data_IF_481569707094
#
_entry.id   IF_481569707094
#
_cell.length_a   1.000
_cell.length_b   1.000
_cell.length_c   1.000
_cell.angle_alpha   90.00
_cell.angle_beta   90.00
_cell.angle_gamma   90.00
#
_symmetry.space_group_name_H-M   'P 1'
#
loop_
_entity.id
_entity.type
_entity.pdbx_description
1 polymer ?
#
# COMPACT_ATOMS: atom_id res chain seq x y z
N UNK A 1 -17.77 10.26 5.81
CA UNK A 1 -17.59 8.98 5.29
C UNK A 1 -16.12 8.98 5.95
N UNK A 2 -15.98 7.16 6.42
CA UNK A 2 -14.72 6.88 7.21
C UNK A 2 -13.73 6.74 6.22
N UNK A 3 -12.12 7.24 6.76
CA UNK A 3 -11.22 7.36 5.64
C UNK A 3 -9.99 6.71 6.17
N UNK A 4 -9.29 6.44 4.91
CA UNK A 4 -8.21 5.46 5.31
C UNK A 4 -6.85 5.63 4.74
N UNK A 5 -5.58 5.57 4.89
CA UNK A 5 -4.63 4.87 4.24
C UNK A 5 -3.81 4.03 3.88
N UNK A 6 -3.73 3.50 3.06
CA UNK A 6 -3.19 2.44 2.66
C UNK A 6 -1.59 2.51 2.17
N UNK A 7 -1.01 1.52 2.68
CA UNK A 7 0.55 0.93 2.38
C UNK A 7 0.97 0.03 1.80
N UNK A 8 1.75 0.03 1.23
CA UNK A 8 2.17 -1.31 0.18
C UNK A 8 1.21 -1.79 -0.31
N UNK A 9 0.82 -1.11 -0.96
CA UNK A 9 -0.73 -0.83 -1.46
C UNK A 9 -0.47 -1.72 -3.06
N UNK A 10 0.49 -2.23 -3.81
CA UNK A 10 0.72 -2.79 -5.07
C UNK A 10 0.14 -2.02 -5.85
N UNK A 11 -0.84 -2.92 -6.54
CA UNK A 11 -1.80 -2.68 -7.52
C UNK A 11 -2.70 -2.19 -7.29
N UNK A 12 -3.20 -2.29 -5.80
CA UNK A 12 -4.73 -1.16 -5.43
C UNK A 12 -5.74 -3.03 -5.25
N UNK A 13 -5.40 -3.98 -4.52
CA UNK A 13 -6.26 -5.16 -4.54
C UNK A 13 -6.89 -5.30 -3.10
N UNK A 14 -6.06 -4.77 -2.55
CA UNK A 14 -6.75 -4.62 -0.71
C UNK A 14 -7.07 -3.04 -0.50
N UNK A 15 -7.39 -2.42 -1.06
CA UNK A 15 -7.94 -1.00 -1.53
C UNK A 15 -9.05 -0.72 -2.25
N UNK A 16 -9.13 -1.76 -3.30
CA UNK A 16 -10.41 -1.66 -4.05
C UNK A 16 -11.52 -2.70 -2.41
N UNK A 17 -11.05 -3.60 -1.99
CA UNK A 17 -12.15 -4.06 -0.79
C UNK A 17 -12.31 -2.95 -0.12
N UNK A 18 -11.15 -1.80 0.45
CA UNK A 18 -11.72 -0.95 1.40
C UNK A 18 -12.69 0.51 0.57
N UNK A 19 -12.55 0.52 0.01
CA UNK A 19 -13.53 1.13 -0.98
C UNK A 19 -15.14 0.64 -1.29
N UNK A 20 -15.27 -0.54 -1.19
CA UNK A 20 -16.20 -1.42 -1.07
C UNK A 20 -16.74 -1.62 -0.22
N UNK A 21 -15.77 -1.56 0.57
CA UNK A 21 -16.71 -1.42 2.39
C UNK A 21 -16.89 -0.17 3.00
N UNK A 22 -17.44 0.74 2.26
CA UNK A 22 -17.21 2.41 2.15
C UNK A 22 -16.50 3.15 3.53
N UNK A 23 -15.12 2.88 3.16
CA UNK A 23 -13.89 3.40 3.22
C UNK A 23 -13.83 4.56 1.73
N UNK A 24 -13.04 6.07 2.06
CA UNK A 24 -12.29 6.86 1.41
C UNK A 24 -11.14 6.26 1.66
N UNK A 25 -10.74 6.54 0.56
CA UNK A 25 -8.64 5.93 0.74
C UNK A 25 -8.39 7.61 0.36
N UNK A 26 -7.65 7.91 1.08
CA UNK A 26 -7.18 9.27 1.04
C UNK A 26 -5.90 9.25 0.57
N UNK A 27 -4.89 8.30 0.37
CA UNK A 27 -4.09 8.34 0.37
C UNK A 27 -3.22 6.77 0.17
N UNK A 28 -2.48 6.39 -1.10
CA UNK A 28 -2.27 5.28 -1.07
C UNK A 28 -0.69 5.01 -1.02
N UNK A 29 0.35 4.54 -0.94
CA UNK A 29 1.94 4.08 -1.11
C UNK A 29 1.96 3.00 -1.51
N UNK A 30 3.10 3.00 -2.42
CA UNK A 30 4.10 1.76 -2.67
C UNK A 30 5.53 2.00 -3.22
N UNK A 31 6.21 1.11 -2.88
CA UNK A 31 7.71 1.54 -3.99
C UNK A 31 7.74 1.46 -5.66
N UNK A 32 6.86 0.53 -5.86
CA UNK A 32 7.20 -0.43 -7.61
C UNK A 32 6.11 0.58 -8.33
N UNK A 33 7.06 1.57 -9.14
CA UNK A 33 6.73 2.23 -10.23
C UNK A 33 5.40 1.23 -11.16
N UNK A 34 5.87 -0.18 -11.84
CA UNK A 34 4.81 -0.66 -12.33
C UNK A 34 3.33 -0.79 -11.62
N UNK A 35 3.37 -1.57 -10.43
CA UNK A 35 2.40 -1.28 -9.66
C UNK A 35 1.32 0.37 -9.72
N UNK A 36 2.22 1.38 -9.50
CA UNK A 36 1.53 2.84 -9.51
C UNK A 36 0.56 2.64 -10.75
N UNK A 37 1.22 2.02 -11.82
CA UNK A 37 0.43 2.44 -13.41
C UNK A 37 -0.53 1.58 -13.48
N UNK A 38 -0.39 0.26 -12.71
CA UNK A 38 -1.85 -0.91 -12.39
C UNK A 38 -3.14 0.16 -11.58
N UNK A 39 -2.39 0.39 -10.37
CA UNK A 39 -3.42 1.28 -9.67
C UNK A 39 -4.09 2.16 -9.72
N UNK A 40 -3.32 3.26 -10.71
CA UNK A 40 -4.27 4.54 -10.96
C UNK A 40 -5.34 4.56 -12.16
N UNK A 41 -4.51 3.43 -13.11
CA UNK A 41 -5.87 2.42 -13.82
C UNK A 41 -7.00 2.38 -13.22
N UNK A 42 -7.02 1.61 -12.59
CA UNK A 42 -8.20 1.22 -11.49
C UNK A 42 -8.84 1.78 -10.61
N UNK A 43 -7.77 2.91 -9.94
CA UNK A 43 -8.59 4.08 -8.90
C UNK A 43 -7.69 5.05 -9.40
N UNK A 44 -8.05 6.05 -10.09
CA UNK A 44 -7.79 7.16 -10.35
C UNK A 44 -7.82 8.28 -9.21
N UNK A 45 -8.14 8.48 -8.74
CA UNK A 45 -8.64 9.35 -7.70
C UNK A 45 -8.08 9.49 -6.25
N UNK A 46 -7.31 8.48 -5.53
CA UNK A 46 -6.58 8.30 -4.70
C UNK A 46 -5.50 9.13 -5.17
N UNK A 47 -5.08 9.82 -4.27
CA UNK A 47 -3.72 9.74 -3.91
C UNK A 47 -2.74 8.89 -3.86
N UNK A 48 -2.06 8.77 -4.80
CA UNK A 48 -0.96 7.37 -4.94
C UNK A 48 0.52 8.12 -5.06
N UNK A 49 1.26 7.82 -3.87
CA UNK A 49 2.41 8.31 -3.48
C UNK A 49 3.65 7.00 -3.76
N UNK A 50 4.10 7.32 -4.87
CA UNK A 50 4.99 6.29 -5.30
C UNK A 50 6.99 6.77 -4.26
N UNK A 51 7.43 5.52 -3.99
CA UNK A 51 8.42 5.70 -3.03
C UNK A 51 8.52 4.85 -1.66
N UNK A 52 9.99 4.93 -1.18
CA UNK A 52 9.93 4.39 0.09
C UNK A 52 8.94 4.87 1.82
N UNK A 53 8.41 4.00 1.62
CA UNK A 53 7.13 4.41 3.03
C UNK A 53 7.95 4.78 4.09
N UNK A 54 9.64 4.71 4.63
CA UNK A 54 10.69 4.91 5.30
C UNK A 54 10.76 6.62 5.45
N UNK A 55 10.20 6.81 3.81
CA UNK A 55 11.11 8.48 3.80
C UNK A 55 9.59 9.57 4.18
N UNK A 56 8.53 8.99 4.04
CA UNK A 56 7.17 9.60 4.54
C UNK A 56 6.97 9.84 6.10
N UNK A 57 6.86 11.42 5.58
CA UNK A 57 7.32 12.28 7.66
C UNK A 57 5.88 12.43 8.21
N UNK A 58 5.13 12.44 7.24
CA UNK A 58 3.60 12.71 7.65
C UNK A 58 2.41 11.68 6.48
N UNK A 59 1.11 11.57 7.02
CA UNK A 59 0.10 11.32 6.70
C UNK A 59 -1.37 11.91 7.10
N UNK A 60 -2.07 11.72 6.06
CA UNK A 60 -3.14 12.71 6.51
C UNK A 60 -4.17 11.73 7.29
N UNK A 61 -4.79 12.40 8.44
CA UNK A 61 -5.43 12.08 9.24
C UNK A 61 -6.87 11.14 8.63
N UNK A 62 -6.86 9.69 8.84
CA UNK A 62 -7.63 8.72 8.24
C UNK A 62 -8.38 7.85 10.07
N UNK A 63 -9.06 6.83 9.97
CA UNK A 63 -9.51 6.05 10.65
C UNK A 63 -8.83 5.15 10.22
N UNK A 64 -8.46 4.14 9.76
CA UNK A 64 -7.82 2.80 8.87
C UNK A 64 -6.56 3.44 8.50
N UNK A 65 -5.88 2.61 9.12
CA UNK A 65 -4.29 2.29 8.71
C UNK A 65 -4.42 0.86 7.87
N UNK A 66 -4.17 0.96 6.49
CA UNK A 66 -4.21 -0.94 5.60
C UNK A 66 -2.52 -0.85 5.65
N UNK A 67 -1.64 -1.99 5.78
CA UNK A 67 -0.48 -2.24 5.30
C UNK A 67 -0.43 -3.85 4.85
N UNK A 68 -0.24 -3.72 3.93
CA UNK A 68 0.18 -4.77 2.41
C UNK A 68 1.69 -5.50 2.80
N UNK A 69 2.49 -4.84 3.37
CA UNK A 69 3.99 -5.08 3.40
C UNK A 69 4.74 -6.61 3.39
N UNK A 70 5.53 -6.85 2.56
CA UNK A 70 6.17 -7.69 2.27
C UNK A 70 6.28 -8.81 2.79
N UNK A 71 5.81 -9.93 2.74
CA UNK A 71 5.87 -11.69 3.36
C UNK A 71 6.89 -12.21 3.35
N UNK A 72 7.67 -12.16 2.26
CA UNK A 72 8.92 -12.81 1.50
C UNK A 72 10.06 -12.98 2.89
N UNK A 73 10.07 -12.10 3.93
CA UNK A 73 10.98 -12.29 5.35
C UNK A 73 10.18 -13.27 6.05
N UNK A 74 9.42 -13.71 6.14
CA UNK A 74 7.96 -14.68 7.09
C UNK A 74 7.77 -15.72 6.21
N UNK A 75 7.62 -15.36 5.00
CA UNK A 75 6.62 -17.17 4.67
C UNK A 75 7.27 -17.95 3.97
N UNK A 76 6.86 -19.66 4.17
CA UNK A 76 7.51 -20.68 4.14
C UNK A 76 7.99 -20.95 2.21
N UNK A 77 7.16 -20.17 1.63
CA UNK A 77 7.40 -20.01 0.29
C UNK A 77 9.20 -19.10 -0.02
N UNK A 78 9.54 -18.50 1.14
CA UNK A 78 10.42 -17.53 1.30
C UNK A 78 11.54 -17.90 1.92
N UNK A 79 12.84 -17.18 2.20
CA UNK A 79 13.87 -17.64 3.12
C UNK A 79 13.74 -17.45 4.61
N UNK A 80 12.84 -16.74 4.50
CA UNK A 80 12.90 -16.76 6.27
C UNK A 80 13.43 -15.74 7.17
N UNK A 81 14.27 -14.76 6.23
CA UNK A 81 15.54 -13.91 6.49
C UNK A 81 15.33 -12.49 6.46
N UNK A 82 14.53 -12.01 7.17
CA UNK A 82 13.97 -10.60 7.26
C UNK A 82 14.65 -9.73 6.78
N UNK A 83 15.74 -9.70 6.54
CA UNK A 83 17.05 -8.82 6.67
C UNK A 83 17.29 -8.60 5.18
N UNK A 84 16.71 -9.36 4.54
CA UNK A 84 17.20 -9.75 3.05
C UNK A 84 17.22 -8.55 2.14
N UNK A 85 18.04 -7.79 1.24
CA UNK A 85 17.35 -7.04 0.82
C UNK A 85 16.65 -6.80 -0.50
N UNK A 86 15.92 -8.26 -0.91
CA UNK A 86 15.10 -8.54 -1.59
C UNK A 86 13.65 -8.20 -1.33
N UNK A 87 13.48 -7.95 0.41
CA UNK A 87 12.43 -7.68 1.00
C UNK A 87 12.29 -6.08 0.50
N UNK A 88 11.52 -5.92 -0.08
CA UNK A 88 11.06 -4.19 0.16
C UNK A 88 9.92 -4.10 0.36
#
# INVERSE_FOLDING_TARGET
>A
MKTAVSLFSGCGGSDTGVLAAGFDVLMANDLLPYAREVYRANLPDTDYVLGDVAEITAFPAADLLVGCYPCQGFSQAGARLADRKINY
#
